data_IF_051450431486
#
_entry.id   IF_051450431486
#
_cell.length_a   1.000
_cell.length_b   1.000
_cell.length_c   1.000
_cell.angle_alpha   90.00
_cell.angle_beta   90.00
_cell.angle_gamma   90.00
#
_symmetry.space_group_name_H-M   'P 1'
#
loop_
_entity.id
_entity.type
_entity.pdbx_description
1 polymer ?
#
# COMPACT_ATOMS: atom_id res chain seq x y z
N UNK A 1 17.94 -9.83 2.05
CA UNK A 1 17.03 -9.34 1.75
C UNK A 1 16.96 -8.04 1.64
N UNK A 2 17.12 -7.33 0.14
CA UNK A 2 17.09 -5.91 0.17
C UNK A 2 15.78 -5.65 0.00
N UNK A 3 15.05 -5.07 0.44
CA UNK A 3 13.89 -4.18 0.09
C UNK A 3 14.05 -3.06 -0.60
N UNK A 4 14.99 -2.37 -1.23
CA UNK A 4 14.82 -1.25 -2.32
C UNK A 4 15.07 -2.15 -3.78
N UNK A 5 15.31 -3.07 -3.84
CA UNK A 5 15.42 -3.90 -5.08
C UNK A 5 14.26 -3.61 -5.68
N UNK A 6 14.14 -3.37 -7.08
CA UNK A 6 13.20 -2.39 -8.18
C UNK A 6 12.25 -3.63 -8.15
N UNK A 7 12.14 -4.87 -7.92
CA UNK A 7 10.90 -6.15 -8.09
C UNK A 7 10.17 -6.00 -7.01
N UNK A 8 10.71 -5.03 -6.14
CA UNK A 8 9.84 -5.57 -4.60
C UNK A 8 8.88 -3.88 -4.63
N UNK A 9 9.03 -3.35 -5.75
CA UNK A 9 8.59 -2.13 -5.67
C UNK A 9 6.95 -2.03 -6.45
N UNK A 10 6.09 -1.84 -5.42
CA UNK A 10 4.79 -1.64 -6.13
C UNK A 10 4.55 -0.36 -7.17
N UNK A 11 3.67 -0.23 -8.16
CA UNK A 11 3.00 1.18 -8.65
C UNK A 11 2.92 2.65 -7.61
N UNK A 12 3.59 3.77 -8.41
CA UNK A 12 3.33 4.66 -7.41
C UNK A 12 2.47 4.76 -6.80
N UNK A 13 1.32 5.20 -5.63
CA UNK A 13 0.51 5.79 -5.35
C UNK A 13 0.49 7.24 -4.84
N UNK A 14 -0.21 8.41 -5.52
CA UNK A 14 -0.54 9.92 -4.72
C UNK A 14 -1.89 10.36 -4.09
N UNK A 15 -2.55 9.27 -4.02
CA UNK A 15 -3.83 9.57 -3.68
C UNK A 15 -3.92 9.81 -1.96
N UNK A 16 -4.78 11.02 -1.91
CA UNK A 16 -4.84 11.98 -0.55
C UNK A 16 -5.06 11.22 0.74
N UNK A 17 -5.78 9.94 0.33
CA UNK A 17 -6.22 9.56 1.46
C UNK A 17 -6.41 7.61 1.07
N UNK A 18 -6.07 6.58 1.40
CA UNK A 18 -6.05 5.73 1.01
C UNK A 18 -5.84 4.64 2.36
N UNK A 19 -6.47 3.33 2.23
CA UNK A 19 -6.64 2.22 3.39
C UNK A 19 -4.73 1.10 2.96
N UNK A 20 -4.74 0.55 3.92
CA UNK A 20 -3.92 -0.56 3.88
C UNK A 20 -5.02 -1.77 4.62
N UNK A 21 -4.82 -2.68 3.62
CA UNK A 21 -5.68 -4.06 3.85
C UNK A 21 -5.32 -5.00 3.83
N UNK A 22 -5.89 -6.12 4.80
CA UNK A 22 -4.87 -7.61 5.00
C UNK A 22 -6.36 -8.31 5.11
N UNK A 23 -6.34 -9.21 3.88
CA UNK A 23 -7.56 -10.12 4.05
C UNK A 23 -7.48 -11.32 4.98
N UNK A 24 -6.33 -11.61 5.43
CA UNK A 24 -5.97 -12.77 7.05
C UNK A 24 -6.02 -13.73 5.93
N UNK A 25 -5.93 -14.18 4.45
CA UNK A 25 -5.40 -15.11 3.96
C UNK A 25 -5.13 -16.04 3.70
N UNK A 26 -3.59 -15.61 4.55
CA UNK A 26 -1.67 -15.71 4.09
C UNK A 26 -1.52 -15.03 3.24
N UNK A 27 -2.31 -14.23 2.32
CA UNK A 27 -2.15 -13.29 0.91
C UNK A 27 -1.45 -12.24 1.42
N UNK A 28 -0.63 -11.04 0.63
CA UNK A 28 0.40 -10.15 0.21
C UNK A 28 -0.89 -9.06 0.87
N UNK A 29 -0.49 -8.22 2.05
CA UNK A 29 -1.59 -6.95 2.70
C UNK A 29 -1.10 -6.24 1.35
N UNK A 30 -2.09 -5.05 1.67
CA UNK A 30 -2.13 -4.43 -0.31
C UNK A 30 -2.82 -3.26 0.01
N UNK A 31 -2.54 -2.13 -0.98
CA UNK A 31 -2.96 -0.95 -0.86
C UNK A 31 -3.99 -1.12 -1.66
N UNK A 32 -5.43 0.17 -0.81
CA UNK A 32 -6.72 0.04 -1.46
C UNK A 32 -7.15 1.24 -1.30
N UNK A 33 -8.15 1.66 -2.36
CA UNK A 33 -8.26 3.52 -2.82
C UNK A 33 -10.12 3.45 -2.63
N UNK A 34 -10.13 2.08 -2.59
CA UNK A 34 -12.12 2.16 -3.27
C UNK A 34 -13.27 2.02 -2.29
N UNK A 35 -12.84 0.43 -1.40
CA UNK A 35 -13.52 -0.16 -0.22
C UNK A 35 -13.23 -0.11 0.95
N UNK A 36 -13.47 1.26 1.34
CA UNK A 36 -13.25 1.64 3.18
C UNK A 36 -13.24 0.37 4.45
N UNK A 37 -14.52 -0.68 3.87
CA UNK A 37 -14.54 -1.43 4.85
C UNK A 37 -13.43 -2.51 4.97
N UNK A 38 -12.77 -2.51 3.59
CA UNK A 38 -11.52 -3.17 4.23
C UNK A 38 -10.38 -2.79 4.96
N UNK A 39 -10.10 -1.38 5.21
CA UNK A 39 -9.10 -0.41 5.41
C UNK A 39 -8.75 -1.33 6.79
N UNK A 40 -8.17 -1.43 7.36
CA UNK A 40 -7.89 -1.88 8.56
C UNK A 40 -6.81 -0.69 9.28
N UNK A 41 -6.50 0.09 8.23
CA UNK A 41 -5.26 1.56 8.87
C UNK A 41 -5.57 2.52 7.13
N UNK A 42 -5.52 3.55 7.68
CA UNK A 42 -5.32 4.50 6.64
C UNK A 42 -4.69 5.23 6.75
N UNK A 43 -3.98 5.90 5.57
CA UNK A 43 -2.89 6.52 5.36
C UNK A 43 -3.26 8.06 4.77
N UNK A 44 -3.20 8.90 5.31
CA UNK A 44 -3.23 10.16 5.13
C UNK A 44 -2.44 10.90 4.05
N UNK A 45 -2.42 11.61 3.05
CA UNK A 45 -1.29 11.90 2.55
C UNK A 45 -1.99 13.15 2.10
N UNK A 46 -1.64 14.41 2.40
CA UNK A 46 -2.98 15.55 2.30
C UNK A 46 -1.80 16.90 1.12
N UNK A 47 -0.76 15.67 0.86
CA UNK A 47 -0.01 16.63 -0.01
C UNK A 47 0.29 15.94 -1.76
N UNK A 48 -0.61 14.99 -1.80
CA UNK A 48 -0.22 13.84 -3.08
C UNK A 48 1.32 13.69 -2.83
N UNK A 49 1.73 13.35 -2.40
CA UNK A 49 3.05 12.67 -2.70
C UNK A 49 3.17 11.22 -2.99
N UNK A 50 4.36 11.62 -4.39
CA UNK A 50 4.45 10.10 -5.00
C UNK A 50 4.75 9.36 -3.73
N UNK A 51 4.39 8.43 -3.31
CA UNK A 51 4.26 6.98 -2.26
C UNK A 51 4.94 5.69 -3.09
N UNK A 52 6.16 4.67 -2.94
CA UNK A 52 5.85 3.75 -3.24
C UNK A 52 6.09 2.27 -1.98
N UNK A 53 5.22 1.48 -2.25
CA UNK A 53 5.17 0.70 -1.38
C UNK A 53 6.22 -0.33 -1.59
N UNK A 54 6.67 -1.28 -0.85
CA UNK A 54 7.80 -2.25 -1.29
C UNK A 54 7.30 -3.55 -0.38
N UNK A 55 7.79 -4.69 -1.36
CA UNK A 55 7.31 -6.28 -0.69
C UNK A 55 8.07 -6.87 -1.27
N UNK A 56 8.97 -7.85 -0.77
CA UNK A 56 9.38 -8.75 -1.13
C UNK A 56 8.69 -10.36 -0.68
N UNK A 57 8.90 -11.07 -1.09
CA UNK A 57 9.37 -12.66 -0.86
C UNK A 57 10.61 -13.22 -0.65
#
# INVERSE_FOLDING_TARGET
MNFFEPSCQEPAINESKFGLCDDQDGTKAYINVGDIKKWIATVQNDRNKSLINFYCN
#
